data_IF_786787008960
#
_entry.id   IF_786787008960
#
_cell.length_a   1.000
_cell.length_b   1.000
_cell.length_c   1.000
_cell.angle_alpha   90.00
_cell.angle_beta   90.00
_cell.angle_gamma   90.00
#
_symmetry.space_group_name_H-M   'P 1'
#
loop_
_entity.id
_entity.type
_entity.pdbx_description
1 polymer ?
#
# COMPACT_ATOMS: atom_id res chain seq x y z
N UNK A 1 94.66 -52.13 7.32
CA UNK A 1 94.91 -52.38 8.82
C UNK A 1 94.08 -51.88 9.47
N UNK A 2 93.18 -52.12 9.89
CA UNK A 2 91.92 -51.49 11.37
C UNK A 2 90.98 -50.85 10.43
N UNK A 3 89.80 -51.11 10.04
CA UNK A 3 88.55 -51.07 11.15
C UNK A 3 88.13 -49.82 11.85
N UNK A 4 86.84 -49.36 11.30
CA UNK A 4 85.71 -48.49 12.30
C UNK A 4 84.38 -48.37 11.48
N UNK A 5 83.45 -48.83 11.51
CA UNK A 5 82.40 -48.77 12.43
C UNK A 5 81.37 -47.80 11.89
N UNK A 6 79.92 -48.47 11.26
CA UNK A 6 78.88 -48.14 11.18
C UNK A 6 78.32 -46.94 12.32
N UNK A 7 77.94 -45.91 11.72
CA UNK A 7 76.66 -44.97 12.40
C UNK A 7 75.56 -44.28 11.60
N UNK A 8 74.74 -45.06 11.15
CA UNK A 8 73.58 -44.83 10.37
C UNK A 8 72.57 -43.10 11.00
N UNK A 9 72.64 -42.15 10.28
CA UNK A 9 71.63 -41.32 10.91
C UNK A 9 70.90 -40.53 9.79
N UNK A 10 69.96 -41.08 9.27
CA UNK A 10 69.20 -40.62 8.68
C UNK A 10 68.07 -38.98 9.25
N UNK A 11 68.88 -38.10 8.33
CA UNK A 11 67.80 -36.86 8.48
C UNK A 11 66.90 -36.36 7.53
N UNK A 12 65.45 -36.82 7.92
CA UNK A 12 64.82 -35.99 6.95
C UNK A 12 64.28 -34.58 7.27
N UNK A 13 64.53 -34.52 6.25
CA UNK A 13 64.39 -32.28 5.68
C UNK A 13 63.16 -32.44 5.64
N UNK A 14 62.31 -32.15 6.87
CA UNK A 14 61.00 -31.00 6.44
C UNK A 14 61.44 -29.60 6.24
N UNK A 15 60.68 -30.20 4.50
CA UNK A 15 60.61 -28.65 3.63
C UNK A 15 58.82 -28.21 4.44
N UNK A 16 59.12 -26.77 4.94
CA UNK A 16 57.61 -26.19 4.86
C UNK A 16 57.06 -25.87 3.71
N UNK A 17 56.51 -25.82 2.92
CA UNK A 17 56.20 -25.77 1.68
C UNK A 17 54.47 -24.81 2.18
N UNK A 18 55.35 -23.57 2.43
CA UNK A 18 54.01 -22.46 2.04
C UNK A 18 53.10 -22.53 0.99
N UNK A 19 51.85 -23.07 0.86
CA UNK A 19 50.95 -22.76 -0.32
C UNK A 19 50.47 -21.59 -0.14
N UNK A 20 51.09 -20.38 -0.68
CA UNK A 20 50.20 -18.95 -1.64
C UNK A 20 48.96 -19.99 -2.08
N UNK A 21 47.81 -19.92 -2.10
CA UNK A 21 46.29 -20.38 -2.68
C UNK A 21 46.50 -18.45 -3.48
N UNK A 22 46.28 -18.75 -4.70
CA UNK A 22 45.52 -17.59 -5.46
C UNK A 22 44.32 -17.54 -5.59
N UNK A 23 43.61 -16.83 -5.21
CA UNK A 23 42.17 -16.85 -4.95
C UNK A 23 41.63 -16.50 -6.64
N UNK A 24 41.01 -17.69 -6.91
CA UNK A 24 40.05 -17.35 -8.00
C UNK A 24 39.28 -16.49 -7.23
N UNK A 25 38.75 -15.65 -8.30
CA UNK A 25 37.35 -15.11 -7.94
C UNK A 25 36.36 -15.50 -8.10
N UNK A 26 35.97 -16.16 -6.89
CA UNK A 26 34.11 -16.50 -6.99
C UNK A 26 33.60 -15.48 -6.77
N UNK A 27 32.39 -15.66 -8.44
CA UNK A 27 31.23 -14.74 -8.74
C UNK A 27 30.47 -15.40 -7.55
N UNK A 28 30.27 -14.43 -6.65
CA UNK A 28 29.41 -14.41 -5.53
C UNK A 28 28.06 -13.40 -6.04
N UNK A 29 27.08 -14.43 -6.50
CA UNK A 29 25.72 -14.78 -6.69
C UNK A 29 25.40 -14.12 -5.13
N UNK A 30 25.65 -12.86 -5.24
CA UNK A 30 24.70 -11.99 -4.04
C UNK A 30 22.71 -12.97 -4.19
N UNK A 31 22.86 -13.80 -3.52
CA UNK A 31 21.55 -14.08 -2.96
C UNK A 31 21.25 -13.25 -2.12
N UNK A 32 20.42 -12.18 -2.73
CA UNK A 32 19.81 -11.11 -2.06
C UNK A 32 18.53 -12.32 -1.38
N UNK A 33 19.25 -12.10 0.04
CA UNK A 33 17.78 -12.86 0.90
C UNK A 33 16.24 -12.06 0.64
N UNK A 34 14.96 -12.36 0.27
CA UNK A 34 14.60 -11.40 0.55
C UNK A 34 13.65 -11.06 1.64
N UNK A 35 14.25 -10.03 2.61
CA UNK A 35 13.95 -9.49 3.75
C UNK A 35 13.54 -8.08 3.61
N UNK A 36 12.89 -7.87 2.28
CA UNK A 36 12.08 -6.87 1.94
C UNK A 36 10.53 -7.49 2.77
N UNK A 37 10.20 -6.35 3.69
CA UNK A 37 8.80 -6.14 4.28
C UNK A 37 8.04 -6.30 2.86
N UNK A 38 6.94 -7.03 2.75
CA UNK A 38 6.08 -7.07 1.45
C UNK A 38 4.62 -5.91 2.07
N UNK A 39 4.24 -5.40 1.31
CA UNK A 39 2.95 -4.43 1.73
C UNK A 39 1.87 -5.87 1.72
N UNK A 40 1.64 -5.64 2.80
CA UNK A 40 0.54 -6.23 3.47
C UNK A 40 -1.15 -5.82 3.68
N UNK A 41 -2.20 -5.62 2.76
CA UNK A 41 -3.41 -5.13 2.90
C UNK A 41 -4.36 -6.66 2.82
N UNK A 42 -5.44 -6.24 3.82
CA UNK A 42 -6.16 -7.49 4.51
C UNK A 42 -7.45 -6.81 3.95
N UNK A 43 -7.94 -6.34 2.74
CA UNK A 43 -9.13 -6.48 1.77
C UNK A 43 -9.73 -7.73 1.60
N UNK A 44 -9.07 -8.92 1.67
CA UNK A 44 -9.37 -10.03 1.14
C UNK A 44 -10.16 -10.47 2.36
N UNK A 45 -9.44 -10.87 3.82
CA UNK A 45 -9.76 -11.06 5.28
C UNK A 45 -11.37 -10.21 6.03
N UNK A 46 -11.05 -8.85 5.27
CA UNK A 46 -12.27 -7.98 5.55
C UNK A 46 -13.38 -8.43 4.64
N UNK A 47 -13.16 -8.64 3.45
CA UNK A 47 -14.63 -9.67 2.80
C UNK A 47 -15.26 -10.57 3.45
N UNK A 48 -13.82 -11.58 4.40
CA UNK A 48 -14.38 -12.62 5.02
C UNK A 48 -15.32 -12.41 6.33
N UNK A 49 -15.24 -11.12 6.97
CA UNK A 49 -15.84 -10.42 8.15
C UNK A 49 -16.96 -9.67 7.73
N UNK A 50 -16.90 -9.13 6.38
CA UNK A 50 -18.23 -8.93 5.85
C UNK A 50 -19.50 -9.58 5.72
N UNK A 51 -18.86 -11.10 5.22
CA UNK A 51 -19.76 -12.10 4.91
C UNK A 51 -20.48 -12.75 5.96
N UNK A 52 -19.94 -12.47 7.29
CA UNK A 52 -20.21 -12.77 8.85
C UNK A 52 -21.33 -11.83 9.42
N UNK A 53 -21.46 -9.88 8.71
CA UNK A 53 -22.56 -9.36 8.65
C UNK A 53 -23.51 -9.63 7.80
N UNK A 54 -24.65 -9.73 7.88
CA UNK A 54 -25.59 -9.99 6.82
C UNK A 54 -26.06 -8.37 6.15
N UNK A 55 -26.00 -7.57 7.24
CA UNK A 55 -26.74 -6.15 7.01
C UNK A 55 -25.60 -5.56 6.57
N UNK A 56 -24.12 -5.78 6.53
CA UNK A 56 -23.26 -4.76 6.02
C UNK A 56 -23.07 -5.75 5.02
N UNK A 57 -22.88 -6.92 4.49
CA UNK A 57 -22.97 -7.52 3.10
C UNK A 57 -24.25 -7.35 2.22
N UNK A 58 -25.46 -6.92 2.84
CA UNK A 58 -26.23 -6.52 1.99
C UNK A 58 -26.18 -4.86 1.75
N UNK A 59 -25.20 -4.00 2.23
CA UNK A 59 -25.07 -2.78 1.80
C UNK A 59 -24.01 -2.64 0.60
N UNK A 60 -22.58 -3.61 1.20
CA UNK A 60 -21.87 -3.85 0.53
C UNK A 60 -21.88 -4.45 -1.34
N UNK A 61 -23.04 -5.42 -0.69
CA UNK A 61 -23.67 -5.66 -2.40
C UNK A 61 -24.48 -4.93 -3.28
N UNK A 62 -25.38 -4.20 -2.35
CA UNK A 62 -25.76 -3.27 -3.37
C UNK A 62 -24.95 -1.87 -3.68
N UNK A 63 -23.58 -1.20 -3.07
CA UNK A 63 -22.60 -0.36 -3.76
C UNK A 63 -22.03 -1.34 -4.76
N UNK A 64 -21.37 -2.31 -4.62
CA UNK A 64 -20.54 -3.29 -5.59
C UNK A 64 -21.95 -3.28 -7.31
N UNK A 65 -22.97 -3.58 -7.00
CA UNK A 65 -23.78 -3.75 -8.23
C UNK A 65 -24.52 -1.86 -8.35
N UNK A 66 -24.35 -1.42 -7.89
CA UNK A 66 -25.34 0.15 -8.62
C UNK A 66 -23.76 1.03 -8.89
N UNK A 67 -22.62 1.01 -8.13
CA UNK A 67 -21.62 2.21 -8.73
C UNK A 67 -20.77 1.66 -10.27
N UNK A 68 -20.22 0.52 -10.20
CA UNK A 68 -19.86 0.11 -11.45
C UNK A 68 -21.20 0.60 -12.76
N UNK A 69 -22.55 0.44 -12.38
CA UNK A 69 -23.66 1.06 -13.56
C UNK A 69 -23.59 2.27 -13.69
N UNK A 70 -23.48 3.12 -12.61
CA UNK A 70 -23.26 4.78 -12.80
C UNK A 70 -21.75 4.95 -13.41
N UNK A 71 -20.71 4.40 -12.84
CA UNK A 71 -19.55 4.90 -13.35
C UNK A 71 -19.20 4.37 -14.95
N UNK A 72 -19.57 3.27 -15.88
CA UNK A 72 -19.71 2.67 -16.71
C UNK A 72 -20.70 3.82 -17.66
N UNK A 73 -21.47 3.76 -16.89
CA UNK A 73 -22.81 5.04 -17.64
C UNK A 73 -22.00 6.65 -17.96
N UNK A 74 -20.94 6.86 -16.91
CA UNK A 74 -21.26 8.00 -16.85
C UNK A 74 -21.67 9.38 -16.23
N UNK A 75 -23.04 9.13 -16.16
CA UNK A 75 -24.05 9.56 -15.45
C UNK A 75 -23.81 10.17 -13.89
N UNK A 76 -24.11 11.69 -14.16
CA UNK A 76 -23.81 12.54 -12.83
C UNK A 76 -22.47 12.15 -12.54
N UNK A 77 -21.28 11.68 -12.80
CA UNK A 77 -20.19 11.92 -12.18
C UNK A 77 -20.13 13.33 -11.94
N UNK A 78 -19.63 13.85 -11.22
CA UNK A 78 -18.94 15.03 -10.90
C UNK A 78 -17.51 15.07 -12.00
N UNK A 79 -17.76 16.31 -12.52
CA UNK A 79 -16.70 17.26 -12.94
C UNK A 79 -15.19 17.63 -12.78
N UNK A 80 -16.10 18.48 -12.06
CA UNK A 80 -15.19 19.58 -10.99
C UNK A 80 -14.16 18.76 -10.00
N UNK A 81 -12.95 19.65 -9.45
CA UNK A 81 -12.43 19.30 -8.12
C UNK A 81 -13.08 18.41 -7.27
N UNK A 82 -13.42 17.78 -6.33
CA UNK A 82 -14.25 16.55 -5.46
C UNK A 82 -13.02 17.29 -4.65
N UNK A 83 -13.67 18.21 -3.38
CA UNK A 83 -13.26 19.03 -2.32
C UNK A 83 -13.57 17.82 -1.29
N UNK A 84 -12.39 17.50 -0.26
CA UNK A 84 -13.03 16.77 1.10
C UNK A 84 -12.47 16.72 2.33
N UNK A 85 -12.82 17.03 2.87
CA UNK A 85 -12.52 17.10 4.49
C UNK A 85 -11.74 15.68 5.13
N UNK A 86 -10.14 16.00 5.90
CA UNK A 86 -9.80 14.68 6.22
C UNK A 86 -9.11 15.22 7.60
N UNK A 87 -9.66 14.15 8.73
CA UNK A 87 -9.27 14.17 10.01
C UNK A 87 -8.22 13.38 10.23
N UNK A 88 -6.94 13.61 10.42
CA UNK A 88 -5.66 12.91 11.12
C UNK A 88 -5.61 12.79 12.22
N UNK A 89 -6.07 11.56 13.18
CA UNK A 89 -5.63 10.89 14.50
C UNK A 89 -4.45 10.30 14.58
N UNK A 90 -3.83 10.56 15.71
CA UNK A 90 -2.60 10.34 16.30
C UNK A 90 -3.07 9.71 16.83
N UNK A 91 -2.80 8.31 17.25
CA UNK A 91 -2.73 7.58 18.58
C UNK A 91 -1.36 7.23 18.98
N UNK A 92 -0.83 8.48 19.85
CA UNK A 92 0.90 7.44 19.78
C UNK A 92 1.27 7.64 21.39
N UNK A 93 2.78 6.55 21.71
CA UNK A 93 3.40 6.00 23.05
C UNK A 93 4.38 7.12 22.51
N UNK A 94 4.91 7.19 23.92
CA UNK A 94 6.22 8.26 24.30
C UNK A 94 7.09 7.67 23.28
N UNK A 95 7.56 7.96 22.18
CA UNK A 95 8.46 7.94 21.12
C UNK A 95 8.01 8.23 19.72
N UNK A 96 8.87 7.31 18.84
CA UNK A 96 9.08 8.26 17.33
C UNK A 96 7.50 8.26 16.86
N UNK A 97 6.52 7.48 17.16
CA UNK A 97 4.87 7.58 16.75
C UNK A 97 4.64 8.62 16.98
N UNK A 98 4.86 9.98 17.96
CA UNK A 98 4.60 10.92 17.86
C UNK A 98 4.65 11.80 16.71
N UNK A 99 4.19 11.53 15.50
CA UNK A 99 4.56 11.79 14.53
C UNK A 99 4.88 13.79 14.28
N UNK A 100 5.51 14.38 13.75
CA UNK A 100 5.46 15.35 13.79
C UNK A 100 4.19 16.23 12.62
N UNK A 101 3.94 17.50 12.59
CA UNK A 101 2.45 18.33 12.00
C UNK A 101 3.23 17.95 10.43
N UNK A 102 4.79 18.40 9.83
CA UNK A 102 5.00 18.13 9.04
C UNK A 102 5.07 16.90 7.93
N UNK A 103 5.35 15.81 9.12
CA UNK A 103 5.09 14.43 8.77
C UNK A 103 3.63 14.00 7.70
N UNK A 104 2.63 14.56 8.74
CA UNK A 104 1.08 14.86 8.53
C UNK A 104 1.20 15.23 6.85
N UNK A 105 1.51 16.84 7.14
CA UNK A 105 1.11 17.59 5.79
C UNK A 105 2.22 17.13 4.74
N UNK A 106 3.11 16.15 4.84
CA UNK A 106 3.71 15.76 3.66
C UNK A 106 2.80 14.66 3.03
N UNK A 107 1.89 13.88 3.79
CA UNK A 107 1.10 12.75 3.26
C UNK A 107 -0.48 13.32 2.64
N UNK A 108 -0.52 14.24 3.31
CA UNK A 108 -1.83 15.21 2.32
C UNK A 108 -1.23 15.81 1.37
N UNK A 109 0.54 15.83 1.03
CA UNK A 109 1.07 16.61 -0.06
C UNK A 109 0.82 15.74 -0.55
N UNK A 110 1.52 14.39 -0.50
CA UNK A 110 1.18 13.01 -1.71
C UNK A 110 0.20 12.58 -1.88
N UNK A 111 -0.88 12.68 -0.87
CA UNK A 111 -2.21 12.27 -1.70
C UNK A 111 -2.77 13.06 -2.68
N UNK A 112 -2.36 14.33 -2.35
CA UNK A 112 -3.45 15.45 -3.07
C UNK A 112 -2.23 15.56 -4.96
N UNK A 113 -1.33 15.49 -4.62
CA UNK A 113 -0.25 15.01 -5.59
C UNK A 113 -0.53 13.48 -6.81
N UNK A 114 -0.94 12.24 -6.19
CA UNK A 114 -1.48 11.34 -6.56
C UNK A 114 -2.57 11.37 -7.35
N UNK A 115 -3.54 12.19 -6.58
CA UNK A 115 -4.84 12.06 -7.25
C UNK A 115 -5.07 13.09 -8.06
N UNK A 116 -3.94 13.95 -8.02
CA UNK A 116 -4.24 15.01 -9.71
C UNK A 116 -3.15 14.76 -10.31
N UNK A 117 -2.04 14.06 -10.54
CA UNK A 117 -1.94 13.54 -11.34
C UNK A 117 -0.13 14.86 -11.70
N UNK A 118 0.30 15.17 -10.35
CA UNK A 118 1.37 15.69 -9.81
C UNK A 118 2.12 15.42 -9.41
N UNK A 119 1.86 14.24 -9.14
CA UNK A 119 3.51 13.14 -8.61
C UNK A 119 4.31 13.31 -9.77
N UNK A 120 5.66 13.05 -9.33
CA UNK A 120 6.84 13.11 -10.63
C UNK A 120 6.90 12.22 -11.64
N UNK A 121 6.28 11.07 -11.28
CA UNK A 121 6.22 9.69 -11.81
C UNK A 121 5.39 9.81 -13.24
N UNK A 122 4.01 10.81 -12.55
CA UNK A 122 2.77 11.19 -13.66
C UNK A 122 3.14 11.38 -15.22
N UNK A 123 4.53 12.51 -15.03
CA UNK A 123 5.19 12.87 -16.68
C UNK A 123 5.24 11.52 -17.54
N UNK A 124 4.82 12.39 -18.62
CA UNK A 124 4.28 11.05 -19.52
C UNK A 124 5.89 10.72 -19.98
N UNK A 125 6.02 9.26 -19.78
CA UNK A 125 6.99 8.41 -20.59
C UNK A 125 6.75 7.41 -21.33
N UNK A 126 7.68 6.81 -22.14
CA UNK A 126 7.55 5.86 -23.01
C UNK A 126 8.15 4.52 -22.29
N UNK A 127 8.23 4.86 -20.94
CA UNK A 127 8.16 3.21 -20.29
C UNK A 127 7.85 2.04 -20.42
N UNK A 128 5.97 2.06 -20.21
CA UNK A 128 4.97 1.51 -20.55
C UNK A 128 3.93 1.89 -21.37
N UNK A 129 3.54 0.73 -22.00
CA UNK A 129 2.00 0.90 -22.67
C UNK A 129 0.80 1.24 -22.00
N UNK A 130 1.15 2.02 -20.72
CA UNK A 130 0.08 1.82 -19.91
C UNK A 130 0.15 3.57 -19.38
N UNK A 131 1.11 4.38 -19.95
CA UNK A 131 1.06 5.55 -19.90
C UNK A 131 0.47 6.23 -20.68
N UNK A 132 -0.30 6.33 -21.34
CA UNK A 132 -1.69 6.99 -22.01
C UNK A 132 -3.03 6.69 -20.91
N UNK A 133 -3.17 5.33 -20.05
CA UNK A 133 -3.82 5.25 -19.30
C UNK A 133 -3.37 6.00 -17.67
N UNK A 134 -2.74 7.14 -17.68
CA UNK A 134 -2.28 7.73 -16.55
C UNK A 134 -3.72 8.45 -16.25
N UNK A 135 -4.42 8.45 -15.15
CA UNK A 135 -5.78 9.20 -15.10
C UNK A 135 -5.53 10.49 -13.75
N UNK A 136 -6.01 11.72 -13.82
CA UNK A 136 -6.68 12.34 -12.94
C UNK A 136 -7.88 12.31 -12.25
N UNK A 137 -8.15 11.55 -10.54
CA UNK A 137 -8.55 11.19 -10.43
C UNK A 137 -9.92 13.09 -9.74
N UNK A 138 -9.13 14.12 -9.89
CA UNK A 138 -9.73 15.03 -9.25
C UNK A 138 -10.40 15.81 -8.41
N UNK A 139 -9.14 14.61 -6.85
CA UNK A 139 -10.16 14.65 -5.57
C UNK A 139 -8.91 15.75 -4.77
N UNK A 140 -8.86 16.67 -4.07
CA UNK A 140 -8.64 17.30 -3.25
C UNK A 140 -8.65 17.56 -1.55
N UNK A 141 -7.54 16.80 -0.89
CA UNK A 141 -7.65 16.82 0.70
C UNK A 141 -7.62 18.01 1.21
N UNK A 142 -8.41 18.41 2.06
CA UNK A 142 -8.15 19.65 3.31
C UNK A 142 -8.11 18.68 4.36
N UNK A 143 -6.66 19.08 4.80
CA UNK A 143 -6.72 18.49 6.62
C UNK A 143 -7.16 19.30 7.20
N UNK A 144 -8.26 18.60 8.51
CA UNK A 144 -8.76 19.32 9.58
C UNK A 144 -7.57 19.58 10.72
N UNK A 145 -7.60 20.41 11.29
CA UNK A 145 -6.69 20.38 12.66
C UNK A 145 -6.73 19.20 12.92
N UNK A 146 -5.18 18.52 13.52
CA UNK A 146 -4.31 17.17 13.85
C UNK A 146 -4.85 17.00 15.35
N UNK A 147 -5.49 15.91 15.08
CA UNK A 147 -5.80 15.57 16.57
C UNK A 147 -4.66 14.26 17.16
N UNK A 148 -4.42 14.48 18.54
CA UNK A 148 -3.27 13.67 18.84
C UNK A 148 -3.99 13.20 20.51
N UNK A 149 -3.20 11.42 20.65
CA UNK A 149 -3.58 11.47 21.98
C UNK A 149 -2.52 10.19 22.69
N UNK A 150 -1.52 10.73 23.45
CA UNK A 150 -0.98 9.88 23.94
C UNK A 150 -1.77 8.57 24.70
N UNK A 151 -0.90 7.45 24.15
CA UNK A 151 -2.09 6.20 24.52
C UNK A 151 -0.90 5.06 24.88
N UNK A 152 -1.28 3.88 25.71
CA UNK A 152 -0.13 2.81 26.42
C UNK A 152 -0.05 1.61 25.93
N UNK A 153 -1.19 1.89 24.34
CA UNK A 153 -1.55 0.58 23.62
C UNK A 153 0.21 0.58 22.71
N UNK A 154 0.93 -0.70 22.64
CA UNK A 154 1.95 -0.88 22.09
C UNK A 154 1.55 -1.60 20.74
N UNK A 155 0.37 -2.18 20.25
CA UNK A 155 -0.16 -2.73 19.09
C UNK A 155 -1.72 -3.15 19.28
N UNK A 156 -1.66 -2.12 18.00
CA UNK A 156 -3.45 -2.07 17.90
C UNK A 156 -3.65 -3.76 16.57
N UNK A 157 -5.15 -3.86 16.44
CA UNK A 157 -5.65 -5.19 15.61
C UNK A 157 -6.76 -4.06 14.98
N UNK A 158 -7.13 -5.20 13.72
CA UNK A 158 -8.41 -4.35 13.13
C UNK A 158 -9.72 -4.66 13.78
N UNK A 159 -9.65 -4.37 15.33
CA UNK A 159 -10.89 -4.56 16.47
C UNK A 159 -11.31 -3.03 16.47
N UNK A 160 -10.11 -2.14 15.99
CA UNK A 160 -11.08 -0.30 16.19
C UNK A 160 -10.89 -0.02 17.07
N UNK A 161 -9.82 -0.64 17.96
CA UNK A 161 -10.28 0.26 19.35
C UNK A 161 -9.56 1.13 19.09
N UNK A 162 -8.83 2.06 18.16
CA UNK A 162 -8.02 2.90 18.07
C UNK A 162 -9.07 4.25 17.56
N UNK A 163 -10.24 3.55 17.09
CA UNK A 163 -11.73 4.74 16.78
C UNK A 163 -12.41 5.18 18.05
N UNK A 164 -12.08 4.57 19.27
CA UNK A 164 -13.19 4.66 20.34
C UNK A 164 -12.20 5.71 20.84
N UNK A 165 -13.66 6.27 21.93
CA UNK A 165 -12.79 7.26 22.65
C UNK A 165 -12.42 6.77 24.06
N UNK A 166 -12.65 5.55 24.24
CA UNK A 166 -12.24 4.96 25.59
C UNK A 166 -10.69 4.60 25.56
N UNK A 167 -10.19 4.11 24.34
CA UNK A 167 -8.64 3.69 24.17
C UNK A 167 -8.08 4.76 23.26
N UNK A 168 -8.84 5.25 22.34
CA UNK A 168 -7.65 6.02 21.24
C UNK A 168 -8.67 7.26 21.12
N UNK A 169 -9.18 7.79 19.33
CA UNK A 169 -9.79 9.11 19.35
C UNK A 169 -11.20 8.33 18.42
N UNK A 170 -12.09 9.15 18.76
CA UNK A 170 -13.43 8.68 18.41
C UNK A 170 -13.67 9.44 16.90
N UNK A 171 -13.84 9.08 16.10
CA UNK A 171 -13.96 9.66 14.48
C UNK A 171 -14.81 10.99 14.19
N UNK A 172 -14.23 12.48 14.00
CA UNK A 172 -15.04 13.68 14.00
C UNK A 172 -16.20 13.49 12.10
N UNK A 173 -17.38 13.54 12.66
CA UNK A 173 -18.18 13.72 11.67
C UNK A 173 -18.36 12.93 10.18
N UNK A 174 -18.50 11.49 10.83
CA UNK A 174 -17.77 9.89 10.14
C UNK A 174 -18.66 9.97 8.96
N UNK A 175 -19.68 10.40 9.16
CA UNK A 175 -20.37 10.88 7.89
C UNK A 175 -19.91 11.69 6.77
N UNK A 176 -19.30 12.48 7.09
CA UNK A 176 -19.38 13.92 5.82
C UNK A 176 -17.37 13.88 5.82
N UNK A 177 -16.97 13.53 6.94
CA UNK A 177 -14.96 13.59 6.84
C UNK A 177 -14.33 12.44 6.65
N UNK A 178 -13.45 12.15 5.64
CA UNK A 178 -12.47 10.56 6.28
C UNK A 178 -11.77 10.97 6.88
N UNK A 179 -12.35 9.94 8.09
CA UNK A 179 -10.95 9.92 9.31
C UNK A 179 -9.91 9.14 9.20
N UNK A 180 -8.35 9.09 9.68
CA UNK A 180 -7.38 8.54 9.49
C UNK A 180 -6.50 8.64 10.77
N UNK A 181 -6.44 7.64 11.12
CA UNK A 181 -5.75 6.68 12.46
C UNK A 181 -4.24 6.73 12.44
N UNK A 182 -3.26 7.66 12.84
CA UNK A 182 -2.28 7.10 12.96
C UNK A 182 -1.69 6.97 13.99
N UNK A 183 -0.81 5.12 14.05
CA UNK A 183 -0.98 4.05 15.18
C UNK A 183 0.40 3.97 15.09
N UNK A 184 0.84 3.58 16.11
CA UNK A 184 2.57 2.72 16.16
C UNK A 184 3.31 1.67 15.45
N UNK A 185 1.45 1.02 15.83
CA UNK A 185 1.95 -0.56 14.98
C UNK A 185 0.71 -1.15 15.03
N UNK A 186 0.40 -1.67 14.07
CA UNK A 186 -0.56 -2.87 13.92
C UNK A 186 -0.16 -4.86 13.77
N UNK A 187 -0.57 -5.59 14.34
CA UNK A 187 -0.53 -6.52 14.84
C UNK A 187 -0.57 -7.55 13.12
N UNK A 188 0.28 -8.70 13.24
CA UNK A 188 0.27 -9.53 11.92
C UNK A 188 1.20 -8.79 10.89
N UNK A 189 1.72 -7.60 11.39
CA UNK A 189 2.71 -6.92 10.15
C UNK A 189 2.20 -6.02 9.35
N UNK A 190 0.97 -5.59 9.30
CA UNK A 190 -0.10 -5.05 8.76
C UNK A 190 0.30 -3.16 8.63
N UNK A 191 0.35 -2.97 7.42
CA UNK A 191 0.83 -1.39 7.19
C UNK A 191 -0.73 -0.74 7.60
N UNK A 192 -1.48 -1.00 6.80
CA UNK A 192 -2.93 -0.07 7.02
C UNK A 192 -3.86 -1.29 6.80
N UNK A 193 -5.25 -0.26 7.21
CA UNK A 193 -6.47 -1.31 6.66
C UNK A 193 -7.50 -0.14 6.29
N UNK A 194 -8.37 -0.35 5.80
CA UNK A 194 -9.63 0.39 5.37
C UNK A 194 -11.07 -0.22 5.79
N UNK A 195 -11.58 0.47 6.36
CA UNK A 195 -13.09 0.06 6.25
C UNK A 195 -13.65 -0.08 4.85
N UNK A 196 -14.10 -1.11 4.74
CA UNK A 196 -14.85 -1.23 2.94
C UNK A 196 -16.23 -0.60 2.79
N UNK A 197 -16.60 -0.24 1.99
CA UNK A 197 -17.77 0.42 1.68
C UNK A 197 -19.38 0.16 2.46
N UNK A 198 -19.89 0.53 3.23
CA UNK A 198 -21.14 0.05 3.44
C UNK A 198 -20.69 -0.50 5.01
N UNK A 199 -20.05 -0.23 5.75
CA UNK A 199 -19.53 -0.61 6.91
C UNK A 199 -20.36 0.77 7.85
N UNK A 200 -19.79 0.24 9.19
CA UNK A 200 -20.45 0.73 10.64
C UNK A 200 -19.94 2.09 10.70
N UNK A 201 -20.80 3.16 10.41
CA UNK A 201 -20.80 4.61 10.69
C UNK A 201 -19.06 5.31 11.70
N UNK A 202 -19.57 4.38 12.76
CA UNK A 202 -18.45 4.40 14.01
C UNK A 202 -17.18 3.81 13.34
N UNK A 203 -17.00 3.20 12.56
CA UNK A 203 -15.46 2.75 12.50
C UNK A 203 -14.89 2.84 10.87
N UNK A 204 -15.47 4.20 10.26
CA UNK A 204 -15.62 4.73 8.82
C UNK A 204 -14.15 5.14 9.13
N UNK A 205 -13.69 5.15 7.70
CA UNK A 205 -11.92 5.46 7.80
C UNK A 205 -10.95 4.50 7.57
N UNK A 206 -9.57 5.31 7.64
CA UNK A 206 -8.39 4.34 7.18
C UNK A 206 -7.51 4.23 8.76
N UNK A 207 -6.71 3.44 9.22
CA UNK A 207 -5.92 2.89 10.05
C UNK A 207 -4.30 2.50 9.26
N UNK A 208 -3.72 3.41 9.65
CA UNK A 208 -1.97 3.26 9.17
C UNK A 208 -1.26 3.36 10.31
N UNK A 209 0.06 2.67 10.09
CA UNK A 209 1.40 2.90 10.72
C UNK A 209 1.89 4.00 11.08
N UNK A 210 2.42 4.41 11.70
CA UNK A 210 3.39 5.68 11.73
C UNK A 210 4.52 5.87 10.64
N UNK A 211 4.89 4.75 10.83
CA UNK A 211 6.29 4.60 9.55
C UNK A 211 5.94 4.17 7.95
N UNK A 212 4.45 3.81 8.16
CA UNK A 212 4.01 3.78 6.47
C UNK A 212 3.37 5.81 6.04
N UNK A 213 2.97 6.36 6.88
CA UNK A 213 2.21 7.71 6.85
C UNK A 213 3.38 8.98 6.55
N UNK A 214 3.34 9.03 5.46
CA UNK A 214 4.03 10.60 5.21
C UNK A 214 5.09 10.09 3.86
N UNK A 215 6.26 11.17 3.63
CA UNK A 215 7.15 11.37 2.50
C UNK A 215 8.12 11.86 3.39
N UNK A 216 8.02 11.73 4.74
CA UNK A 216 9.42 12.38 5.91
C UNK A 216 9.16 11.81 7.10
N UNK A 217 10.21 12.35 7.82
CA UNK A 217 9.96 11.71 8.96
C UNK A 217 10.11 10.05 9.64
N UNK A 218 9.29 9.83 10.29
CA UNK A 218 9.71 8.30 11.28
C UNK A 218 9.29 7.61 9.94
N UNK A 219 8.89 7.18 8.69
CA UNK A 219 8.53 6.35 7.64
C UNK A 219 9.94 5.42 7.20
N UNK A 220 9.63 4.61 7.02
CA UNK A 220 10.79 3.49 6.83
C UNK A 220 10.35 3.05 5.54
N UNK A 221 11.83 2.53 4.12
CA UNK A 221 11.23 2.29 2.84
C UNK A 221 11.47 0.84 3.34
N UNK A 222 10.44 -0.12 2.27
CA UNK A 222 10.03 0.50 0.46
C UNK A 222 8.56 1.20 0.90
N UNK A 223 8.43 1.70 2.19
CA UNK A 223 6.89 2.67 2.06
C UNK A 223 6.73 3.63 2.78
N UNK A 224 7.80 4.46 2.22
CA UNK A 224 8.22 6.04 2.23
C UNK A 224 7.90 7.18 1.58
N UNK A 225 6.96 7.01 0.26
CA UNK A 225 6.51 8.05 -0.64
C UNK A 225 4.89 8.00 -0.46
N UNK A 226 4.70 7.32 0.72
CA UNK A 226 2.42 7.41 1.19
C UNK A 226 1.79 6.72 0.53
N UNK A 227 2.40 5.69 -0.31
CA UNK A 227 1.32 4.94 -1.39
C UNK A 227 0.69 3.92 -0.57
N UNK A 228 1.18 3.58 0.56
CA UNK A 228 0.02 2.95 1.70
C UNK A 228 -1.28 3.75 1.52
N UNK A 229 -1.09 5.05 1.57
CA UNK A 229 -2.00 5.69 1.85
C UNK A 229 -3.36 5.67 0.41
N UNK A 230 -2.52 6.31 0.02
CA UNK A 230 -3.12 6.49 -1.59
C UNK A 230 -3.88 5.07 -2.16
N UNK A 231 -3.32 4.21 -1.84
CA UNK A 231 -3.72 3.04 -1.95
C UNK A 231 -5.41 2.56 -0.75
N UNK A 232 -4.86 2.52 0.04
CA UNK A 232 -5.95 2.45 1.21
C UNK A 232 -7.20 3.25 0.84
N UNK A 233 -7.05 4.69 0.19
CA UNK A 233 -8.43 5.63 0.16
C UNK A 233 -8.70 4.86 -1.06
N UNK A 234 -8.06 4.50 -2.38
CA UNK A 234 -9.08 3.69 -3.20
C UNK A 234 -9.39 2.55 -2.83
N UNK A 235 -9.91 2.18 -2.06
CA UNK A 235 -10.28 0.86 -1.52
C UNK A 235 -11.51 1.72 -0.73
N UNK A 236 -11.49 2.98 -0.02
CA UNK A 236 -12.28 3.71 0.64
C UNK A 236 -12.70 4.33 -0.37
N UNK A 237 -12.68 4.63 -1.14
CA UNK A 237 -13.21 4.93 -2.67
C UNK A 237 -13.62 3.70 -3.68
N UNK A 238 -13.82 2.71 -2.98
CA UNK A 238 -14.53 1.63 -4.24
C UNK A 238 -13.96 1.06 -4.68
N UNK A 239 -12.77 0.85 -5.14
CA UNK A 239 -11.09 0.19 -5.78
C UNK A 239 -11.26 -1.03 -5.23
N UNK A 240 -11.21 -2.27 -5.94
CA UNK A 240 -10.33 -3.26 -5.58
C UNK A 240 -8.69 -3.65 -6.01
N UNK A 241 -8.14 -4.06 -5.20
CA UNK A 241 -6.94 -5.30 -5.83
C UNK A 241 -7.07 -4.74 -7.29
N UNK A 242 -6.08 -4.81 -7.98
CA UNK A 242 -6.11 -4.89 -9.32
C UNK A 242 -5.99 -6.50 -9.56
N UNK A 243 -6.14 -7.60 -9.31
CA UNK A 243 -6.20 -8.77 -9.90
C UNK A 243 -7.69 -9.13 -9.40
N UNK A 244 -8.49 -8.46 -8.86
CA UNK A 244 -9.63 -8.57 -8.20
C UNK A 244 -9.93 -9.95 -7.16
N UNK A 245 -9.11 -10.04 -5.93
CA UNK A 245 -8.99 -10.37 -5.24
C UNK A 245 -9.27 -12.40 -5.13
N UNK A 246 -8.96 -12.47 -6.45
CA UNK A 246 -8.86 -14.08 -6.87
C UNK A 246 -8.16 -13.99 -8.48
N UNK A 247 -7.70 -15.56 -8.73
CA UNK A 247 -6.93 -15.65 -9.59
C UNK A 247 -7.47 -15.18 -10.57
N UNK A 248 -6.64 -14.50 -11.15
CA UNK A 248 -7.72 -13.92 -12.78
C UNK A 248 -9.02 -13.41 -12.17
N UNK A 249 -9.15 -12.12 -11.18
CA UNK A 249 -10.31 -11.92 -10.84
C UNK A 249 -10.37 -10.49 -11.91
N UNK A 250 -11.67 -9.95 -11.47
CA UNK A 250 -11.75 -8.93 -12.04
C UNK A 250 -11.75 -7.46 -11.19
N UNK A 251 -11.15 -6.21 -11.21
CA UNK A 251 -11.62 -5.54 -10.32
C UNK A 251 -12.79 -4.41 -10.52
N UNK A 252 -13.06 -4.66 -11.83
CA UNK A 252 -14.35 -4.16 -12.42
C UNK A 252 -13.75 -2.57 -13.37
N UNK A 253 -12.56 -2.68 -13.50
CA UNK A 253 -11.98 -1.81 -14.91
C UNK A 253 -11.82 -2.58 -15.70
N UNK A 254 -12.33 -1.95 -16.96
CA UNK A 254 -12.44 -2.76 -18.19
C UNK A 254 -10.83 -2.23 -18.77
N UNK A 255 -10.22 -1.37 -17.96
CA UNK A 255 -8.88 -0.14 -18.54
C UNK A 255 -7.53 -1.16 -17.60
N UNK A 256 -7.82 -2.12 -16.71
CA UNK A 256 -6.70 -2.43 -15.97
C UNK A 256 -6.84 -3.83 -16.76
N UNK A 257 -5.91 -4.44 -17.33
CA UNK A 257 -5.54 -5.91 -17.66
C UNK A 257 -5.14 -6.79 -16.29
N UNK A 258 -6.12 -8.17 -16.66
CA UNK A 258 -6.09 -9.08 -15.59
C UNK A 258 -4.70 -9.20 -14.95
N UNK A 259 -4.71 -9.80 -13.94
CA UNK A 259 -3.56 -10.20 -13.19
C UNK A 259 -3.81 -11.49 -12.40
N UNK A 260 -2.83 -12.08 -12.47
CA UNK A 260 -3.30 -13.75 -12.06
C UNK A 260 -3.23 -13.66 -9.99
N UNK A 261 -2.24 -12.70 -9.78
CA UNK A 261 -2.11 -12.40 -8.25
C UNK A 261 -1.30 -10.97 -7.95
N UNK A 262 -1.75 -10.70 -6.64
CA UNK A 262 -0.66 -9.22 -6.56
C UNK A 262 0.84 -9.33 -6.71
N UNK A 263 1.25 -8.32 -7.34
CA UNK A 263 2.50 -8.32 -7.44
C UNK A 263 2.90 -7.10 -6.28
N UNK A 264 5.02 -7.82 -5.86
CA UNK A 264 5.12 -7.02 -5.10
C UNK A 264 7.18 -6.54 -5.28
N UNK A 265 7.19 -5.27 -4.39
CA UNK A 265 8.99 -5.05 -4.82
C UNK A 265 8.83 -4.15 -6.13
N UNK A 266 9.42 -4.48 -6.97
CA UNK A 266 9.87 -3.37 -8.05
C UNK A 266 9.89 -4.36 -9.33
N UNK A 267 8.57 -4.82 -9.84
CA UNK A 267 8.90 -5.57 -10.67
C UNK A 267 8.96 -5.23 -12.10
N UNK A 268 10.14 -5.64 -12.90
CA UNK A 268 10.57 -5.48 -14.61
C UNK A 268 9.75 -5.50 -15.50
N UNK A 269 9.44 -4.41 -15.87
CA UNK A 269 8.67 -4.21 -17.14
C UNK A 269 9.07 -4.85 -18.81
N UNK A 270 8.56 -5.77 -19.47
CA UNK A 270 7.27 -6.16 -18.97
C UNK A 270 6.94 -7.15 -18.22
N UNK A 271 6.07 -7.23 -17.09
CA UNK A 271 5.74 -8.37 -16.53
C UNK A 271 4.47 -8.96 -16.90
N UNK A 272 4.24 -10.37 -16.91
CA UNK A 272 2.71 -10.78 -18.46
C UNK A 272 2.18 -11.45 -17.27
N UNK A 273 1.07 -11.62 -16.78
CA UNK A 273 0.39 -12.56 -16.57
C UNK A 273 0.19 -14.15 -16.83
N UNK A 274 -0.02 -14.98 -16.01
CA UNK A 274 -0.63 -16.48 -16.23
C UNK A 274 -1.97 -16.24 -16.66
N UNK A 275 -3.04 -15.46 -16.76
CA UNK A 275 -4.05 -15.53 -17.20
C UNK A 275 -4.28 -15.53 -18.56
N UNK A 276 -5.25 -15.97 -19.32
CA UNK A 276 -5.90 -16.28 -20.95
C UNK A 276 -5.30 -14.87 -21.48
N UNK A 277 -4.72 -14.98 -22.76
CA UNK A 277 -4.11 -13.93 -23.15
C UNK A 277 -2.54 -13.51 -23.12
N UNK A 278 -2.40 -13.71 -21.79
CA UNK A 278 -0.87 -13.55 -21.00
C UNK A 278 -0.96 -12.26 -21.52
N UNK A 279 -1.65 -11.36 -20.45
CA UNK A 279 -1.89 -9.94 -20.56
C UNK A 279 -0.54 -9.76 -20.31
N UNK A 280 0.45 -7.79 -20.34
CA UNK A 280 1.35 -7.64 -19.29
C UNK A 280 0.58 -6.83 -17.99
N UNK A 281 0.75 -7.12 -17.21
CA UNK A 281 0.28 -6.59 -15.82
C UNK A 281 0.77 -5.26 -15.80
N UNK A 282 -0.29 -4.59 -15.00
CA UNK A 282 -0.31 -2.94 -14.85
C UNK A 282 0.76 -3.03 -13.42
N UNK A 283 1.92 -3.05 -12.88
CA UNK A 283 2.18 -3.57 -11.66
C UNK A 283 2.69 -1.74 -11.04
N UNK A 284 2.43 -0.91 -11.54
CA UNK A 284 2.41 0.24 -11.44
C UNK A 284 1.31 1.13 -10.99
N UNK A 285 -0.11 0.29 -10.97
CA UNK A 285 -1.23 0.44 -10.23
C UNK A 285 -1.17 0.68 -9.21
N UNK A 286 -1.93 1.64 -8.60
CA UNK A 286 -1.99 2.20 -6.52
C UNK A 286 -2.99 1.04 -5.96
N UNK A 287 -2.86 0.12 -6.70
CA UNK A 287 -4.31 -1.02 -5.94
C UNK A 287 -3.68 -2.05 -6.48
N UNK A 288 -2.11 -2.25 -6.60
CA UNK A 288 -1.14 -3.70 -6.96
C UNK A 288 -0.71 -3.20 -5.14
N UNK A 289 0.49 -4.61 -4.81
CA UNK A 289 1.10 -4.33 -3.59
C UNK A 289 2.67 -4.56 -3.90
N UNK A 290 2.41 -3.54 -4.87
CA UNK A 290 4.64 -3.11 -5.28
C UNK A 290 4.73 -2.05 -4.39
N UNK A 291 6.20 -1.47 -4.26
CA UNK A 291 7.01 -0.94 -3.23
C UNK A 291 6.55 0.54 -4.00
N UNK A 292 6.53 1.35 -2.91
CA UNK A 292 5.96 2.53 -2.85
C UNK A 292 6.86 3.36 -4.29
N UNK A 293 7.78 3.23 -4.41
CA UNK A 293 8.62 3.20 -5.93
C UNK A 293 8.05 2.79 -7.51
N UNK A 294 7.40 1.95 -7.28
CA UNK A 294 6.90 1.11 -8.59
C UNK A 294 5.66 1.56 -8.98
N UNK A 295 4.77 2.19 -7.76
CA UNK A 295 3.26 2.44 -8.13
C UNK A 295 3.18 4.08 -7.90
N UNK A 296 2.26 4.41 -9.22
CA UNK A 296 2.39 5.52 -9.88
C UNK A 296 0.84 6.24 -10.20
N UNK A 297 0.51 5.53 -10.48
CA UNK A 297 -1.35 5.83 -11.49
C UNK A 297 -2.14 5.09 -10.86
N UNK A 298 -3.29 5.86 -11.49
CA UNK A 298 -4.90 5.66 -11.59
C UNK A 298 -4.85 5.47 -13.19
N UNK A 299 -6.32 4.30 -13.13
CA UNK A 299 -6.70 4.11 -14.88
C UNK A 299 -7.91 5.21 -14.91
N UNK A 300 -8.64 5.65 -16.29
CA UNK A 300 -9.83 6.38 -15.97
C UNK A 300 -11.11 5.44 -15.66
N UNK A 301 -10.89 4.10 -15.99
CA UNK A 301 -12.18 3.38 -15.52
C UNK A 301 -12.07 3.33 -13.45
N UNK A 302 -11.09 3.70 -13.15
CA UNK A 302 -11.05 3.33 -11.66
C UNK A 302 -10.80 5.31 -11.45
N UNK A 303 -10.76 5.78 -11.75
CA UNK A 303 -10.97 7.66 -11.78
C UNK A 303 -12.80 7.76 -11.80
N UNK A 304 -13.41 6.94 -12.68
CA UNK A 304 -14.74 6.81 -13.10
C UNK A 304 -16.02 6.38 -11.94
N UNK A 305 -14.89 5.25 -11.23
CA UNK A 305 -15.12 4.29 -9.73
C UNK A 305 -15.33 5.21 -8.82
N UNK A 306 -14.38 5.49 -8.74
CA UNK A 306 -13.91 6.36 -7.62
C UNK A 306 -15.13 7.85 -7.36
N UNK A 307 -14.96 8.01 -8.76
CA UNK A 307 -15.81 9.77 -8.74
C UNK A 307 -17.47 9.32 -8.54
N UNK A 308 -17.51 7.88 -8.92
CA UNK A 308 -19.11 7.49 -8.49
C UNK A 308 -19.85 7.30 -6.93
N UNK A 309 -18.76 7.61 -6.02
CA UNK A 309 -18.88 7.30 -4.90
C UNK A 309 -19.66 8.76 -4.49
N UNK A 310 -19.12 9.86 -5.00
CA UNK A 310 -19.71 10.90 -4.85
C UNK A 310 -20.75 11.73 -5.44
N UNK A 311 -21.30 11.10 -6.75
CA UNK A 311 -22.42 11.35 -7.30
C UNK A 311 -23.42 11.14 -6.82
N UNK A 312 -24.49 11.37 -7.25
CA UNK A 312 -26.61 11.49 -6.46
C UNK A 312 -26.49 10.05 -6.11
N UNK A 313 -26.74 10.31 -4.81
CA UNK A 313 -27.01 8.54 -4.11
C UNK A 313 -25.80 7.32 -3.97
N UNK A 314 -24.49 8.47 -4.02
CA UNK A 314 -23.51 7.51 -4.37
C UNK A 314 -22.88 7.60 -2.58
N UNK A 315 -22.87 6.56 -2.30
CA UNK A 315 -22.24 6.33 -0.55
C UNK A 315 -20.99 7.24 0.00
N UNK A 316 -20.53 8.14 -0.78
CA UNK A 316 -19.56 9.03 -0.39
C UNK A 316 -20.25 10.02 -1.15
N UNK A 317 -21.54 10.77 -1.16
CA UNK A 317 -21.86 11.98 -1.67
C UNK A 317 -21.69 13.23 -0.64
N UNK A 318 -22.19 12.90 0.76
CA UNK A 318 -21.99 13.79 1.15
C UNK A 318 -20.51 14.24 2.18
N UNK A 319 -19.17 13.70 1.61
CA UNK A 319 -17.97 13.46 1.92
C UNK A 319 -17.20 14.90 0.90
N UNK A 320 -17.78 14.94 -0.40
CA UNK A 320 -17.38 16.11 -1.19
C UNK A 320 -18.74 17.25 -1.62
N UNK A 321 -17.28 18.05 -1.74
CA UNK A 321 -18.40 19.58 -2.23
C UNK A 321 -17.35 20.44 -3.18
#
# INVERSE_FOLDING_TARGET
>A
MKTSISVVSLFILFVLSSCTKQEQPSTVEASIAPTSKARTCIQEALLQQIKKDPVWLKRYTAIENFQPQQASAKIYLPTDTIFMYVQVNICYNNGPSNITDAQVISQIGSLNADYNGTNPEFIPDDLTIYNPLKAKALIKCILLPIKRRLVTTSSWTTANLMKTAASGIAPTRPDSVLNIWVVNNLSGGLLAYTQLPGGPVATEGIVIIDEAFGTIGSVVAPFNKGRTLIHEMGHWLNLKHIWGDAPCGNDFCGDTPLHNTANYGVPIYPHYSTCTGTPIEMTQNFMDLVDDVAMYMFTPNQVSRMRATFGPGGFREAYGF
#
